data_IF_013926553917
#
_entry.id   IF_013926553917
#
_cell.length_a   1.000
_cell.length_b   1.000
_cell.length_c   1.000
_cell.angle_alpha   90.00
_cell.angle_beta   90.00
_cell.angle_gamma   90.00
#
_symmetry.space_group_name_H-M   'P 1'
#
loop_
_entity.id
_entity.type
_entity.pdbx_description
1 polymer ?
#
# COMPACT_ATOMS: atom_id res chain seq x y z
N UNK A 1 -3.83 12.60 -30.10
CA UNK A 1 -4.81 12.14 -29.08
C UNK A 1 -4.79 10.82 -27.99
N UNK A 2 -4.48 10.98 -27.32
CA UNK A 2 -4.04 9.87 -26.18
C UNK A 2 -5.03 8.93 -25.91
N UNK A 3 -5.66 7.81 -26.15
CA UNK A 3 -6.81 7.00 -25.75
C UNK A 3 -6.17 6.29 -24.14
N UNK A 4 -6.59 6.38 -23.55
CA UNK A 4 -6.95 5.49 -22.01
C UNK A 4 -8.14 4.50 -22.04
N UNK A 5 -7.77 3.16 -21.74
CA UNK A 5 -8.53 2.43 -21.02
C UNK A 5 -8.10 1.89 -20.00
N UNK A 6 -9.52 2.08 -19.51
CA UNK A 6 -9.47 1.76 -18.07
C UNK A 6 -10.37 0.29 -17.64
N UNK A 7 -9.31 -0.45 -16.96
CA UNK A 7 -10.35 -2.29 -16.76
C UNK A 7 -9.99 -2.40 -15.28
N UNK A 8 -10.81 -2.37 -14.59
CA UNK A 8 -10.88 -2.39 -13.02
C UNK A 8 -11.83 -3.75 -12.47
N UNK A 9 -11.32 -4.89 -12.58
CA UNK A 9 -11.78 -5.98 -11.98
C UNK A 9 -12.14 -6.23 -10.53
N UNK A 10 -13.15 -6.28 -9.75
CA UNK A 10 -13.53 -6.19 -8.60
C UNK A 10 -14.25 -7.22 -8.20
N UNK A 11 -13.60 -8.10 -7.16
CA UNK A 11 -13.75 -10.02 -6.63
C UNK A 11 -13.81 -9.50 -5.29
N UNK A 12 -15.19 -9.62 -4.50
CA UNK A 12 -15.26 -9.43 -3.39
C UNK A 12 -14.82 -8.32 -2.62
N UNK A 13 -13.36 -8.04 -1.53
CA UNK A 13 -12.58 -6.55 -1.12
C UNK A 13 -11.38 -6.82 -2.05
N UNK A 14 -11.48 -7.35 -3.23
CA UNK A 14 -9.39 -7.23 -3.70
C UNK A 14 -9.99 -6.16 -5.25
N UNK A 15 -9.03 -5.11 -4.92
CA UNK A 15 -9.13 -4.59 -6.41
C UNK A 15 -7.81 -5.00 -7.73
N UNK A 16 -8.17 -5.31 -8.69
CA UNK A 16 -6.70 -5.51 -9.74
C UNK A 16 -6.87 -4.64 -10.64
N UNK A 17 -6.23 -3.87 -10.66
CA UNK A 17 -5.96 -2.64 -11.32
C UNK A 17 -4.92 -3.16 -12.50
N UNK A 18 -5.24 -3.30 -14.06
CA UNK A 18 -3.66 -2.82 -15.10
C UNK A 18 -4.03 -1.22 -15.28
N UNK A 19 -3.27 -0.41 -15.11
CA UNK A 19 -3.17 1.22 -15.53
C UNK A 19 -2.14 1.48 -16.20
N UNK A 20 -1.44 1.46 -17.64
CA UNK A 20 -0.22 1.76 -17.75
C UNK A 20 -0.47 3.21 -18.26
N UNK A 21 -0.07 4.36 -17.42
CA UNK A 21 0.49 5.35 -17.36
C UNK A 21 0.28 6.60 -16.73
N UNK A 22 0.53 7.34 -16.35
CA UNK A 22 1.00 8.77 -15.08
C UNK A 22 0.60 8.92 -13.63
N UNK A 23 1.68 8.75 -12.41
CA UNK A 23 1.55 7.98 -11.56
C UNK A 23 1.97 8.80 -10.72
N UNK A 24 1.72 10.61 -10.75
CA UNK A 24 1.80 11.54 -10.21
C UNK A 24 0.51 12.00 -8.95
N UNK A 25 -0.87 11.89 -9.99
CA UNK A 25 -2.06 12.85 -9.49
C UNK A 25 -3.09 11.34 -8.62
N UNK A 26 -2.65 10.78 -9.04
CA UNK A 26 -3.42 9.31 -8.49
C UNK A 26 -2.77 9.03 -7.25
N UNK A 27 -1.85 9.45 -7.16
CA UNK A 27 -0.81 9.54 -5.80
C UNK A 27 -1.42 10.56 -4.35
N UNK A 28 -1.86 11.71 -5.18
CA UNK A 28 -2.27 12.80 -4.22
C UNK A 28 -3.70 12.50 -3.28
N UNK A 29 -4.53 12.07 -4.31
CA UNK A 29 -6.34 11.36 -3.79
C UNK A 29 -5.76 10.33 -3.36
N UNK A 30 -5.25 9.25 -3.16
CA UNK A 30 -4.25 8.03 -2.47
C UNK A 30 -3.85 8.55 -1.23
N UNK A 31 -3.21 9.63 -1.43
CA UNK A 31 -2.39 10.01 -0.23
C UNK A 31 -3.51 10.62 0.82
N UNK A 32 -4.39 11.30 0.34
CA UNK A 32 -5.52 11.89 1.45
C UNK A 32 -6.14 11.23 2.03
N UNK A 33 -6.39 10.00 1.56
CA UNK A 33 -7.19 8.71 1.79
C UNK A 33 -6.53 8.24 3.33
N UNK A 34 -5.11 7.74 2.62
CA UNK A 34 -3.83 7.45 3.55
C UNK A 34 -4.09 8.54 4.64
N UNK A 35 -3.40 9.53 4.40
CA UNK A 35 -3.35 10.70 5.60
C UNK A 35 -4.89 10.41 6.97
N UNK A 36 -5.96 10.82 5.95
CA UNK A 36 -7.15 10.48 6.86
C UNK A 36 -7.43 9.49 7.63
N UNK A 37 -7.02 8.20 6.98
CA UNK A 37 -7.00 6.67 8.02
C UNK A 37 -6.13 6.69 8.81
N UNK A 38 -5.04 7.05 8.76
CA UNK A 38 -4.05 7.06 9.68
C UNK A 38 -4.23 7.71 10.62
N UNK A 39 -4.62 8.82 10.91
CA UNK A 39 -5.16 10.05 11.40
C UNK A 39 -6.32 9.25 12.48
N UNK A 40 -7.53 8.50 11.62
CA UNK A 40 -8.45 7.68 12.39
C UNK A 40 -7.44 6.63 13.54
N UNK A 41 -6.54 5.52 12.86
CA UNK A 41 -5.93 4.93 13.46
C UNK A 41 -5.34 5.11 14.75
N UNK A 42 -5.35 6.33 14.84
CA UNK A 42 -3.89 6.77 16.06
C UNK A 42 -5.05 7.15 16.91
N UNK A 43 -5.82 7.47 16.76
CA UNK A 43 -7.36 7.42 17.82
C UNK A 43 -7.79 6.44 18.41
N UNK A 44 -6.77 4.89 18.23
CA UNK A 44 -7.31 3.77 18.28
C UNK A 44 -6.00 3.10 19.34
N UNK A 45 -6.68 2.25 19.82
CA UNK A 45 -5.36 1.57 20.69
C UNK A 45 -4.92 0.57 19.74
N UNK A 46 -3.43 0.56 19.45
CA UNK A 46 -2.76 -0.26 18.55
C UNK A 46 -2.36 -1.84 19.09
N UNK A 47 -2.85 -2.95 17.95
CA UNK A 47 -3.07 -4.36 18.24
C UNK A 47 -1.84 -4.41 19.12
N UNK A 48 -0.62 -3.71 18.53
CA UNK A 48 0.69 -3.89 18.81
C UNK A 48 1.16 -2.46 19.44
N UNK A 49 2.02 -2.39 20.51
CA UNK A 49 2.53 -1.39 21.29
C UNK A 49 4.26 -1.71 21.75
N UNK A 50 5.02 -1.19 21.12
CA UNK A 50 6.29 -1.62 21.87
C UNK A 50 6.98 -0.52 21.72
N UNK A 51 7.18 0.46 23.17
CA UNK A 51 8.02 1.19 23.81
C UNK A 51 9.46 1.07 23.79
N UNK A 52 9.96 -0.43 24.09
CA UNK A 52 11.00 -0.71 24.90
C UNK A 52 11.55 -0.42 25.78
N UNK A 53 10.59 -0.27 27.09
CA UNK A 53 11.04 0.30 27.92
C UNK A 53 11.38 -0.64 29.31
N UNK A 54 10.60 -2.13 28.43
CA UNK A 54 11.11 -3.42 29.93
C UNK A 54 11.77 -4.78 28.62
N UNK A 55 12.17 -5.76 29.42
CA UNK A 55 13.05 -7.06 28.69
C UNK A 55 12.68 -6.88 27.19
N UNK A 56 13.80 -7.47 26.47
CA UNK A 56 13.38 -7.32 24.67
C UNK A 56 12.08 -7.97 24.59
N UNK A 57 11.42 -9.15 25.28
CA UNK A 57 10.41 -9.74 24.36
C UNK A 57 10.06 -10.52 23.42
N UNK A 58 9.74 -10.41 22.71
CA UNK A 58 9.93 -11.46 21.15
C UNK A 58 11.16 -10.86 20.63
N UNK A 59 11.65 -9.42 20.69
CA UNK A 59 13.22 -8.87 20.20
C UNK A 59 14.08 -9.78 20.36
N UNK A 60 14.73 -9.98 19.24
CA UNK A 60 16.37 -10.76 19.36
C UNK A 60 17.30 -9.41 19.95
N UNK A 61 17.94 -10.30 20.87
CA UNK A 61 18.88 -9.28 21.63
C UNK A 61 20.69 -10.28 21.18
N UNK A 62 21.65 -9.49 21.13
CA UNK A 62 22.72 -9.97 21.25
C UNK A 62 24.18 -9.01 20.96
N UNK A 63 25.45 -9.58 21.14
CA UNK A 63 26.60 -8.49 20.56
C UNK A 63 27.04 -9.64 19.85
N UNK A 64 27.69 -9.62 18.81
CA UNK A 64 28.31 -10.54 17.60
C UNK A 64 29.32 -9.54 17.24
N UNK A 65 30.36 -10.29 16.47
CA UNK A 65 31.56 -9.29 15.93
C UNK A 65 31.57 -8.42 14.72
N UNK A 66 30.87 -8.12 14.15
CA UNK A 66 30.19 -7.31 13.38
C UNK A 66 28.61 -6.78 13.59
N UNK A 67 28.00 -6.93 14.23
CA UNK A 67 26.99 -6.07 14.57
C UNK A 67 26.08 -6.63 16.09
N UNK A 68 25.25 -5.48 16.47
CA UNK A 68 25.00 -5.98 17.72
C UNK A 68 23.30 -5.17 17.56
N UNK A 69 23.06 -6.24 18.79
CA UNK A 69 21.47 -5.29 18.81
C UNK A 69 20.97 -5.94 20.01
N UNK A 70 20.22 -4.25 21.01
CA UNK A 70 20.19 -4.42 22.09
C UNK A 70 18.58 -3.54 22.65
N UNK A 71 18.24 -3.91 23.38
CA UNK A 71 17.56 -2.54 24.11
C UNK A 71 18.07 -1.95 25.54
N UNK A 72 18.37 -0.50 25.11
CA UNK A 72 19.17 0.23 26.01
C UNK A 72 18.26 1.70 26.02
N UNK A 73 18.42 2.28 26.92
CA UNK A 73 17.76 3.14 27.22
C UNK A 73 16.68 3.93 26.52
N UNK A 74 15.85 2.58 27.12
CA UNK A 74 14.07 2.90 26.21
C UNK A 74 14.38 2.55 24.75
N UNK A 75 14.87 2.40 23.71
CA UNK A 75 15.03 2.22 22.63
C UNK A 75 15.69 0.67 21.88
N UNK A 76 15.36 0.46 21.15
CA UNK A 76 16.05 -0.87 20.30
C UNK A 76 17.20 -0.74 19.67
N UNK A 77 18.39 -0.56 19.79
CA UNK A 77 19.83 -0.26 18.99
C UNK A 77 20.07 -1.54 18.16
N UNK A 78 20.63 -0.88 16.99
CA UNK A 78 20.85 -1.55 15.65
C UNK A 78 22.09 -1.12 15.39
N UNK A 79 23.42 -1.47 15.93
CA UNK A 79 24.68 -0.95 15.65
C UNK A 79 25.10 -2.38 14.41
N UNK A 80 26.14 -1.59 13.50
CA UNK A 80 26.62 -2.21 12.05
C UNK A 80 27.51 -1.95 12.35
N UNK A 81 28.93 -3.04 12.89
CA UNK A 81 29.93 -2.60 12.43
C UNK A 81 30.66 -2.98 10.92
N UNK A 82 30.06 -4.11 10.12
CA UNK A 82 30.46 -4.15 9.14
C UNK A 82 29.96 -3.80 7.51
N UNK A 83 31.00 -3.18 6.93
CA UNK A 83 30.44 -2.65 5.52
C UNK A 83 29.67 -3.33 4.78
N UNK A 84 28.48 -2.61 4.46
CA UNK A 84 27.34 -3.62 3.09
C UNK A 84 26.89 -4.34 4.04
N UNK A 85 27.08 -4.48 5.57
CA UNK A 85 25.96 -5.39 5.91
C UNK A 85 24.52 -5.22 6.14
N UNK A 86 23.37 -5.87 5.80
CA UNK A 86 21.60 -5.73 6.12
C UNK A 86 21.86 -6.37 7.65
N UNK A 87 21.35 -5.77 8.93
CA UNK A 87 21.32 -6.51 9.44
C UNK A 87 19.72 -6.29 10.41
N UNK A 88 19.24 -6.95 10.98
CA UNK A 88 17.63 -6.92 11.03
C UNK A 88 17.25 -7.26 12.64
N UNK A 89 16.62 -7.07 13.71
CA UNK A 89 15.79 -7.56 14.61
C UNK A 89 14.71 -8.22 14.62
N UNK A 90 14.76 -9.41 15.20
CA UNK A 90 13.38 -10.04 14.74
C UNK A 90 12.39 -9.56 15.97
N UNK A 91 11.13 -8.82 15.16
CA UNK A 91 9.92 -8.67 16.49
C UNK A 91 8.90 -9.62 16.21
N UNK A 92 7.34 -9.08 16.99
CA UNK A 92 6.62 -10.08 16.88
C UNK A 92 5.84 -10.79 15.34
N UNK A 93 5.38 -12.49 15.59
CA UNK A 93 4.75 -13.01 14.08
C UNK A 93 3.85 -12.30 13.88
N UNK A 94 2.70 -12.43 15.32
CA UNK A 94 1.19 -12.60 15.25
C UNK A 94 0.83 -10.69 14.98
N UNK A 95 0.73 -9.95 14.03
CA UNK A 95 0.29 -9.18 13.69
C UNK A 95 -0.78 -9.07 12.39
N UNK A 96 -1.33 -7.91 12.35
CA UNK A 96 -2.31 -7.84 11.39
C UNK A 96 -1.64 -8.23 9.60
N UNK A 97 -2.87 -9.20 9.15
CA UNK A 97 -2.12 -9.03 7.60
C UNK A 97 -2.06 -7.72 6.95
N UNK A 98 -3.29 -7.19 7.08
CA UNK A 98 -4.02 -5.66 6.35
C UNK A 98 -3.27 -4.84 7.85
N UNK A 99 -2.08 -3.84 7.34
CA UNK A 99 -1.75 -3.26 8.70
C UNK A 99 -1.39 -1.38 8.85
N UNK A 100 -1.54 -0.37 9.31
CA UNK A 100 -0.88 0.08 9.70
C UNK A 100 0.20 0.33 10.25
N UNK A 101 1.55 0.25 10.48
CA UNK A 101 2.56 0.06 11.38
C UNK A 101 3.25 1.25 11.30
N UNK A 102 3.93 1.95 12.60
CA UNK A 102 4.61 3.05 12.26
C UNK A 102 5.83 3.09 13.32
N UNK A 103 7.31 3.40 13.22
CA UNK A 103 8.38 3.35 14.51
C UNK A 103 9.21 4.56 14.31
N UNK A 104 9.45 5.22 15.16
CA UNK A 104 10.54 6.59 15.45
C UNK A 104 12.26 5.54 15.41
N UNK A 105 12.31 6.26 14.42
CA UNK A 105 14.03 6.08 14.39
C UNK A 105 14.58 7.26 14.35
N UNK A 106 15.79 7.03 15.30
CA UNK A 106 17.65 7.79 15.80
C UNK A 106 18.40 7.63 14.96
N UNK A 107 19.06 8.54 13.62
CA UNK A 107 20.20 8.50 14.16
C UNK A 107 21.53 8.50 14.68
N UNK A 108 21.93 7.35 15.35
CA UNK A 108 23.02 7.34 16.89
C UNK A 108 24.29 7.64 16.19
N UNK A 109 25.35 7.53 15.33
CA UNK A 109 26.37 7.58 14.87
C UNK A 109 26.63 6.66 12.80
N UNK A 110 27.47 6.89 12.67
CA UNK A 110 28.22 6.24 11.34
C UNK A 110 28.27 7.25 10.51
N UNK A 111 28.36 6.42 8.94
CA UNK A 111 28.29 7.58 7.88
C UNK A 111 26.60 7.63 7.95
N UNK A 112 26.64 8.82 6.91
CA UNK A 112 24.93 9.31 6.45
C UNK A 112 24.50 8.35 5.29
N UNK A 113 25.06 8.09 4.49
CA UNK A 113 25.37 7.00 3.57
C UNK A 113 24.82 5.69 4.50
N UNK A 114 23.74 5.55 5.06
CA UNK A 114 23.82 4.78 5.73
C UNK A 114 21.70 4.29 5.32
N UNK A 115 20.92 2.68 6.04
CA UNK A 115 19.81 2.58 5.99
C UNK A 115 19.78 1.80 7.32
N UNK A 116 18.13 1.94 7.73
CA UNK A 116 17.52 1.66 8.75
C UNK A 116 16.24 2.00 8.12
N UNK A 117 15.19 0.93 8.63
CA UNK A 117 14.41 0.52 8.29
C UNK A 117 13.01 -0.22 8.66
N UNK A 118 11.94 -0.53 8.55
CA UNK A 118 10.94 -0.94 8.92
C UNK A 118 9.96 -2.61 8.02
N UNK A 119 11.27 -3.66 8.70
CA UNK A 119 10.41 -5.03 7.97
C UNK A 119 8.81 -4.98 8.09
N UNK A 120 8.45 -6.15 7.00
CA UNK A 120 6.94 -6.42 7.35
C UNK A 120 6.64 -7.45 6.88
N UNK A 121 4.97 -8.43 7.15
CA UNK A 121 4.79 -9.45 6.39
C UNK A 121 5.99 -10.06 6.37
N UNK A 122 7.12 -10.43 7.15
CA UNK A 122 8.26 -11.66 7.32
C UNK A 122 7.71 -12.62 7.85
N UNK A 123 8.13 -13.65 6.66
CA UNK A 123 7.74 -14.67 6.85
C UNK A 123 8.71 -15.55 7.79
N UNK A 124 8.42 -16.92 7.62
CA UNK A 124 8.99 -17.74 8.72
C UNK A 124 11.12 -18.16 8.17
N UNK A 125 11.14 -17.68 6.86
CA UNK A 125 12.44 -17.85 6.21
C UNK A 125 13.44 -16.73 6.27
N UNK A 126 12.52 -16.01 7.45
CA UNK A 126 13.39 -14.11 7.11
C UNK A 126 12.87 -13.46 5.78
N UNK A 127 12.05 -13.97 4.73
CA UNK A 127 11.90 -13.04 3.43
C UNK A 127 10.85 -11.87 3.81
N UNK A 128 11.06 -10.62 3.40
CA UNK A 128 9.92 -10.12 3.81
C UNK A 128 9.86 -8.69 3.36
N UNK A 129 8.96 -8.08 3.16
CA UNK A 129 9.32 -6.08 2.38
C UNK A 129 10.22 -5.54 3.72
N UNK A 130 10.71 -4.38 3.18
CA UNK A 130 11.53 -3.87 3.92
C UNK A 130 11.22 -2.14 3.25
N UNK A 131 11.05 -1.51 3.83
CA UNK A 131 10.50 -0.23 3.66
C UNK A 131 12.03 0.11 4.54
N UNK A 132 12.61 1.36 3.90
CA UNK A 132 13.87 1.22 4.34
C UNK A 132 14.41 2.99 3.75
N UNK A 133 14.83 4.03 4.63
CA UNK A 133 15.43 5.17 4.80
C UNK A 133 17.05 5.28 5.04
N UNK A 134 17.79 6.14 4.39
CA UNK A 134 18.83 7.06 4.87
C UNK A 134 19.08 7.98 5.22
N UNK A 135 20.16 8.64 6.12
CA UNK A 135 20.05 9.33 7.21
C UNK A 135 20.45 10.33 5.92
N UNK A 136 21.28 10.37 4.89
CA UNK A 136 20.98 11.38 4.08
C UNK A 136 19.92 11.85 2.80
N UNK A 137 18.18 11.60 3.26
CA UNK A 137 17.65 11.73 2.57
C UNK A 137 17.06 11.12 1.69
N UNK A 138 17.48 10.11 1.32
CA UNK A 138 16.84 9.05 0.29
C UNK A 138 15.83 7.97 1.19
N UNK A 139 14.93 7.03 0.33
CA UNK A 139 14.25 5.88 0.57
C UNK A 139 14.12 4.76 -0.27
N UNK A 140 14.08 3.83 -0.27
CA UNK A 140 13.41 2.65 -1.04
C UNK A 140 12.02 1.80 -0.46
N UNK A 141 11.69 0.50 -1.18
CA UNK A 141 11.03 -0.29 -0.74
C UNK A 141 11.74 -1.69 -1.96
N UNK A 142 11.97 -2.69 -0.80
CA UNK A 142 12.61 -4.04 -1.87
C UNK A 142 12.01 -4.93 -0.74
N UNK A 143 12.07 -5.85 -1.38
CA UNK A 143 11.78 -7.73 -0.78
C UNK A 143 12.98 -7.96 0.03
N UNK A 144 13.59 -8.26 0.93
CA UNK A 144 14.49 -9.46 1.30
C UNK A 144 14.17 -10.72 1.15
N UNK A 145 15.19 -11.64 0.15
CA UNK A 145 14.70 -12.82 0.06
C UNK A 145 16.30 -13.39 0.34
N UNK A 146 16.25 -14.46 0.48
CA UNK A 146 17.57 -16.08 0.41
C UNK A 146 18.72 -15.54 -0.47
N UNK A 147 18.42 -14.86 -1.51
CA UNK A 147 19.72 -14.70 -2.62
C UNK A 147 19.92 -13.05 -2.51
N UNK A 148 19.37 -12.37 -1.41
CA UNK A 148 19.58 -10.96 -1.04
C UNK A 148 18.09 -10.06 -1.72
N UNK A 149 18.53 -8.61 -1.82
CA UNK A 149 17.42 -7.52 -2.03
C UNK A 149 16.91 -7.51 -3.27
N UNK A 150 15.76 -7.68 -3.33
CA UNK A 150 14.75 -7.46 -4.36
C UNK A 150 14.47 -6.26 -4.73
N UNK A 151 14.87 -4.96 -5.47
CA UNK A 151 13.99 -3.80 -5.11
C UNK A 151 12.43 -3.59 -6.00
N UNK A 152 11.51 -3.03 -5.79
CA UNK A 152 10.11 -2.79 -6.23
C UNK A 152 10.00 -1.37 -6.40
N UNK A 153 10.76 -0.18 -5.59
CA UNK A 153 10.85 0.69 -5.51
C UNK A 153 12.61 1.23 -4.83
N UNK A 154 12.96 1.89 -6.49
CA UNK A 154 14.86 2.05 -5.80
C UNK A 154 14.87 3.41 -5.27
N UNK A 155 16.24 3.48 -4.69
CA UNK A 155 16.63 4.66 -3.89
C UNK A 155 16.08 5.38 -4.54
N UNK A 156 15.28 6.55 -4.14
CA UNK A 156 14.81 8.06 -4.72
C UNK A 156 15.18 8.89 -3.15
N UNK A 157 15.18 10.02 -3.91
CA UNK A 157 15.36 11.18 -2.46
C UNK A 157 14.19 11.50 -2.29
N UNK A 158 13.92 12.13 -1.14
CA UNK A 158 12.52 12.46 -0.53
C UNK A 158 12.36 14.13 -0.74
N UNK A 159 13.89 14.54 -0.81
CA UNK A 159 13.63 16.04 -1.47
C UNK A 159 14.07 16.99 -0.10
N UNK A 160 14.09 16.29 1.48
CA UNK A 160 14.56 17.27 2.49
C UNK A 160 15.43 16.33 2.89
N UNK A 161 16.82 16.59 4.29
CA UNK A 161 17.38 15.46 4.90
C UNK A 161 16.19 14.52 5.45
N UNK A 162 16.58 14.05 5.49
CA UNK A 162 15.91 13.12 6.92
C UNK A 162 16.68 13.11 8.26
N UNK A 163 17.73 13.13 8.48
CA UNK A 163 18.54 13.30 9.65
C UNK A 163 19.26 14.53 9.95
N UNK A 164 18.39 15.37 10.84
CA UNK A 164 18.82 16.24 11.64
C UNK A 164 19.37 16.01 12.87
N UNK A 165 20.83 15.62 13.42
CA UNK A 165 20.55 14.91 14.38
C UNK A 165 19.68 15.47 15.96
N UNK A 166 19.61 14.18 16.13
CA UNK A 166 18.52 14.79 17.55
C UNK A 166 17.14 15.03 17.18
N UNK A 167 16.81 15.01 16.18
CA UNK A 167 14.82 14.52 15.56
C UNK A 167 14.88 13.11 15.29
N UNK A 168 13.83 12.61 16.00
CA UNK A 168 13.45 11.53 15.24
C UNK A 168 12.88 11.23 13.57
N UNK A 169 13.12 10.27 12.70
CA UNK A 169 12.86 10.17 11.51
C UNK A 169 11.48 8.89 11.93
N UNK A 170 9.92 9.34 11.54
CA UNK A 170 9.14 8.26 11.55
C UNK A 170 8.96 7.79 10.20
N UNK A 171 8.95 6.05 10.28
CA UNK A 171 8.81 5.25 9.22
C UNK A 171 7.36 5.02 9.81
N UNK A 172 6.62 5.15 8.29
CA UNK A 172 5.15 4.61 8.78
C UNK A 172 5.06 3.35 7.12
N UNK A 173 4.14 2.52 7.49
CA UNK A 173 3.87 1.39 6.40
C UNK A 173 2.59 1.45 6.47
N UNK A 174 1.53 1.40 5.44
CA UNK A 174 0.07 1.33 5.06
C UNK A 174 -0.17 0.25 4.30
N UNK A 175 -0.25 -1.12 4.65
CA UNK A 175 -0.67 -1.97 3.91
C UNK A 175 -1.67 -2.78 3.58
N UNK A 176 -2.72 -2.51 2.58
CA UNK A 176 -3.80 -2.83 2.57
C UNK A 176 -3.98 -3.86 1.49
N UNK A 177 -3.67 -5.07 1.49
CA UNK A 177 -4.05 -6.11 0.20
C UNK A 177 -2.72 -6.28 -0.18
N UNK A 178 -2.41 -6.32 -1.30
CA UNK A 178 -0.97 -5.72 -2.04
C UNK A 178 -0.76 -4.35 -2.63
N UNK A 179 -1.36 -3.38 -2.01
CA UNK A 179 -1.50 -1.99 -1.68
C UNK A 179 -0.67 -2.04 -0.62
N UNK A 180 1.14 -1.04 -1.18
CA UNK A 180 1.59 -0.69 0.04
C UNK A 180 1.91 1.17 -0.33
N UNK A 181 1.67 1.87 0.81
CA UNK A 181 2.02 3.27 1.21
C UNK A 181 3.10 3.51 2.18
N UNK A 182 4.58 3.96 1.67
CA UNK A 182 5.09 4.16 2.76
C UNK A 182 5.24 6.02 2.43
N UNK A 183 5.36 6.01 4.27
CA UNK A 183 5.53 7.72 5.45
C UNK A 183 6.17 8.01 5.42
N UNK A 184 7.24 8.99 5.41
CA UNK A 184 8.02 9.70 6.58
C UNK A 184 7.44 11.01 6.94
N UNK A 185 7.27 10.74 8.88
CA UNK A 185 7.27 12.24 9.32
C UNK A 185 5.56 12.25 8.98
N UNK A 186 5.02 11.24 8.70
CA UNK A 186 4.03 11.31 8.20
C UNK A 186 3.35 11.78 6.44
N UNK A 187 4.15 12.27 5.90
CA UNK A 187 3.89 11.90 4.43
C UNK A 187 4.24 10.76 3.73
N UNK A 188 3.21 10.89 2.63
CA UNK A 188 3.04 9.68 1.91
C UNK A 188 4.30 10.09 1.19
N UNK A 189 5.42 9.26 0.98
CA UNK A 189 6.29 9.27 0.17
C UNK A 189 6.09 8.64 -1.11
N UNK A 190 5.68 7.51 -1.30
CA UNK A 190 5.57 6.28 -2.26
C UNK A 190 4.16 5.24 -2.23
N UNK A 191 3.50 5.21 -3.23
CA UNK A 191 1.92 3.69 -3.02
C UNK A 191 2.93 3.15 -4.34
N UNK A 192 3.08 1.65 -3.82
CA UNK A 192 3.88 0.76 -4.72
C UNK A 192 2.31 -0.15 -4.35
N UNK A 193 2.80 -1.40 -5.37
CA UNK A 193 2.26 -2.77 -5.51
C UNK A 193 2.90 -3.91 -5.55
N UNK A 194 2.78 -5.07 -4.78
CA UNK A 194 3.68 -6.36 -4.50
C UNK A 194 2.51 -6.88 -3.62
N UNK A 195 2.24 -8.68 -4.39
CA UNK A 195 1.74 -9.51 -3.62
C UNK A 195 2.39 -10.53 -3.33
N UNK A 196 3.20 -10.49 -3.06
CA UNK A 196 4.43 -11.96 -2.89
C UNK A 196 4.20 -12.35 -1.38
N UNK A 197 4.14 -11.08 -0.73
CA UNK A 197 3.93 -11.36 1.05
C UNK A 197 2.19 -10.65 1.62
N UNK A 198 1.64 -11.64 1.81
CA UNK A 198 0.37 -11.29 2.34
C UNK A 198 0.25 -11.15 3.82
N UNK A 199 0.81 -11.69 4.41
CA UNK A 199 0.89 -11.63 6.00
C UNK A 199 2.35 -11.99 6.64
N UNK A 200 2.48 -11.57 7.99
CA UNK A 200 3.91 -11.94 8.34
C UNK A 200 4.00 -10.77 9.46
N UNK A 201 5.50 -11.58 10.05
CA UNK A 201 6.14 -10.37 11.38
C UNK A 201 6.51 -9.10 10.97
N UNK A 202 6.96 -8.28 11.93
CA UNK A 202 7.38 -7.23 11.59
C UNK A 202 9.19 -7.51 12.02
N UNK A 203 9.79 -6.45 11.13
CA UNK A 203 11.25 -6.59 11.91
C UNK A 203 11.91 -5.18 12.39
N UNK A 204 12.80 -4.49 12.63
CA UNK A 204 13.85 -3.18 12.35
C UNK A 204 15.11 -3.51 11.87
N UNK A 205 15.44 -2.63 11.18
CA UNK A 205 16.38 -3.34 9.97
C UNK A 205 17.28 -1.47 9.77
N UNK A 206 19.01 -1.85 10.48
CA UNK A 206 20.04 -1.76 9.48
C UNK A 206 20.65 -1.64 8.47
N UNK A 207 21.79 -1.29 7.60
CA UNK A 207 23.12 -1.43 6.95
C UNK A 207 23.35 -0.37 7.06
N UNK A 208 24.70 -0.53 6.62
CA UNK A 208 26.36 0.21 6.55
C UNK A 208 26.81 0.24 5.20
N UNK A 209 25.93 0.93 3.86
CA UNK A 209 26.48 0.60 2.80
C UNK A 209 27.85 2.07 2.22
N UNK A 210 27.60 2.85 3.13
CA UNK A 210 28.37 4.10 3.81
C UNK A 210 29.81 3.70 4.11
N UNK A 211 29.84 2.56 4.77
CA UNK A 211 31.01 1.98 5.61
C UNK A 211 30.49 1.52 7.27
N UNK A 212 31.23 1.16 8.09
CA UNK A 212 31.27 0.57 9.03
C UNK A 212 30.91 1.31 10.16
N UNK A 213 30.16 1.00 11.54
CA UNK A 213 29.88 2.04 12.27
C UNK A 213 28.62 2.54 12.23
N UNK A 214 27.53 2.15 11.60
CA UNK A 214 26.18 2.90 11.43
C UNK A 214 25.50 2.02 12.97
N UNK A 215 24.60 3.24 13.58
CA UNK A 215 24.44 2.71 14.84
C UNK A 215 23.08 3.72 14.63
N UNK A 216 21.73 2.98 14.53
CA UNK A 216 20.56 3.34 14.97
C UNK A 216 19.66 3.13 16.15
N UNK A 217 18.48 3.63 16.87
CA UNK A 217 18.14 3.46 17.38
C UNK A 217 16.60 3.40 16.89
N UNK A 218 15.43 2.44 17.86
CA UNK A 218 14.34 2.52 17.49
C UNK A 218 13.16 2.64 18.42
N UNK A 219 12.11 3.53 18.85
CA UNK A 219 11.48 3.47 20.02
C UNK A 219 9.70 3.67 18.94
N UNK A 220 9.03 3.20 20.03
CA UNK A 220 7.34 3.81 19.88
C UNK A 220 7.30 3.09 18.51
N UNK A 221 7.23 1.78 18.05
CA UNK A 221 6.85 0.75 17.24
C UNK A 221 5.59 0.82 17.43
N UNK A 222 4.14 0.94 16.56
CA UNK A 222 2.78 0.68 16.74
C UNK A 222 2.39 0.50 15.58
N UNK A 223 1.52 -1.04 15.93
CA UNK A 223 1.07 -1.56 14.54
C UNK A 223 -0.96 -1.78 14.83
N UNK A 224 -1.38 -0.84 13.83
CA UNK A 224 -2.78 -1.19 13.77
C UNK A 224 -3.33 -2.27 12.47
N UNK A 225 -4.57 -2.89 12.64
CA UNK A 225 -5.54 -3.82 12.19
C UNK A 225 -6.02 -1.86 10.91
N UNK A 226 -5.91 -2.67 9.47
CA UNK A 226 -6.53 -1.49 8.38
C UNK A 226 -8.48 -2.21 8.66
N UNK A 227 -8.81 -3.27 9.20
CA UNK A 227 -9.98 -3.30 9.39
C UNK A 227 -10.18 -4.10 10.89
N UNK A 228 -12.03 -3.74 11.24
CA UNK A 228 -11.93 -3.70 12.61
C UNK A 228 -12.11 -5.25 12.88
N UNK A 229 -10.91 -6.52 13.79
CA UNK A 229 -11.22 -7.62 13.35
C UNK A 229 -12.25 -7.34 14.59
N UNK A 230 -13.75 -7.58 14.71
CA UNK A 230 -14.40 -7.64 15.13
C UNK A 230 -15.54 -8.85 14.64
N UNK A 231 -15.43 -10.08 14.16
CA UNK A 231 -16.15 -11.18 13.49
C UNK A 231 -15.57 -12.49 14.02
N UNK A 232 -15.75 -12.78 14.58
CA UNK A 232 -16.15 -14.12 15.47
C UNK A 232 -15.47 -15.65 14.84
N UNK A 233 -14.60 -16.09 15.32
CA UNK A 233 -14.56 -17.44 15.23
C UNK A 233 -16.42 -17.94 16.14
N UNK A 234 -16.74 -18.86 15.92
CA UNK A 234 -16.08 -20.93 16.41
C UNK A 234 -16.42 -21.63 15.80
N UNK A 235 -15.08 -22.62 15.81
CA UNK A 235 -15.40 -24.19 16.08
C UNK A 235 -15.10 -25.19 14.90
N UNK A 236 -14.63 -26.41 15.06
CA UNK A 236 -14.25 -27.19 14.08
C UNK A 236 -15.60 -28.41 14.31
N UNK A 237 -16.04 -29.07 13.10
CA UNK A 237 -16.41 -30.61 12.96
C UNK A 237 -16.42 -30.80 11.55
N UNK A 238 -15.93 -32.13 11.49
CA UNK A 238 -15.79 -33.02 10.28
C UNK A 238 -16.67 -34.27 10.68
N UNK A 239 -17.03 -35.02 10.17
CA UNK A 239 -17.52 -35.33 8.41
C UNK A 239 -18.83 -35.73 8.05
N UNK A 240 -19.52 -35.38 6.64
CA UNK A 240 -20.62 -36.57 6.25
C UNK A 240 -21.17 -35.97 4.52
N UNK A 241 -20.45 -36.93 3.67
CA UNK A 241 -20.57 -36.80 2.52
C UNK A 241 -22.14 -37.18 1.93
N UNK A 242 -22.70 -37.19 0.67
CA UNK A 242 -22.44 -36.52 -0.70
C UNK A 242 -23.14 -35.47 -1.40
N UNK A 243 -22.22 -34.60 -2.49
CA UNK A 243 -23.00 -33.47 -3.51
C UNK A 243 -24.09 -33.47 -4.08
N UNK A 244 -24.84 -33.36 -4.48
CA UNK A 244 -24.80 -32.28 -5.48
C UNK A 244 -24.35 -31.62 -5.98
N UNK A 245 -24.17 -31.63 -7.89
CA UNK A 245 -23.03 -30.99 -8.71
C UNK A 245 -23.59 -29.86 -8.72
N UNK A 246 -22.65 -28.32 -8.13
CA UNK A 246 -22.89 -27.19 -8.56
C UNK A 246 -21.15 -26.56 -9.03
N UNK A 247 -20.96 -26.17 -10.08
CA UNK A 247 -20.03 -25.03 -10.94
C UNK A 247 -19.12 -24.59 -9.84
N UNK A 248 -18.07 -25.11 -10.35
CA UNK A 248 -16.90 -24.34 -9.23
C UNK A 248 -16.86 -22.85 -9.54
N UNK A 249 -17.43 -22.24 -8.09
CA UNK A 249 -16.65 -20.71 -7.84
C UNK A 249 -15.41 -21.12 -7.87
N UNK A 250 -14.43 -20.39 -8.49
CA UNK A 250 -13.25 -20.47 -8.28
C UNK A 250 -12.74 -20.30 -6.56
N UNK A 251 -11.41 -20.81 -6.07
CA UNK A 251 -11.31 -20.59 -4.68
C UNK A 251 -10.73 -19.11 -4.90
N UNK A 252 -10.70 -18.39 -3.74
CA UNK A 252 -9.84 -17.11 -3.32
C UNK A 252 -8.57 -16.81 -4.13
N UNK A 253 -8.04 -18.18 -3.87
CA UNK A 253 -6.02 -18.29 -4.01
C UNK A 253 -6.08 -18.93 -5.90
N UNK A 254 -7.39 -18.52 -6.63
CA UNK A 254 -6.74 -19.12 -8.20
C UNK A 254 -7.08 -17.98 -9.33
N UNK A 255 -6.57 -16.66 -8.60
CA UNK A 255 -6.71 -15.73 -9.39
C UNK A 255 -5.69 -14.30 -9.39
N UNK A 256 -4.18 -15.34 -8.48
CA UNK A 256 -2.89 -14.67 -8.40
C UNK A 256 -2.32 -15.01 -9.93
N UNK A 257 -2.60 -16.48 -10.64
CA UNK A 257 -2.07 -16.65 -11.95
C UNK A 257 -2.17 -15.32 -13.68
N UNK A 258 -1.75 -14.74 -13.65
CA UNK A 258 -1.84 -13.91 -14.94
C UNK A 258 -2.75 -14.00 -16.10
N UNK A 259 -2.57 -15.77 -15.85
CA UNK A 259 -3.02 -16.41 -17.59
C UNK A 259 -4.42 -16.90 -16.91
N UNK A 260 -5.07 -16.76 -15.85
CA UNK A 260 -6.12 -17.43 -14.75
C UNK A 260 -7.12 -15.91 -14.93
N UNK A 261 -6.55 -14.74 -14.38
CA UNK A 261 -7.29 -13.69 -14.75
C UNK A 261 -7.66 -12.99 -16.26
N UNK A 262 -6.58 -13.42 -17.24
CA UNK A 262 -7.19 -12.39 -18.33
C UNK A 262 -7.97 -13.92 -18.95
N UNK A 263 -7.90 -15.53 -18.59
CA UNK A 263 -9.09 -15.92 -18.49
C UNK A 263 -10.15 -15.67 -18.01
N UNK A 264 -10.17 -14.86 -17.05
CA UNK A 264 -11.64 -14.90 -16.25
C UNK A 264 -12.10 -13.39 -17.01
N UNK A 265 -11.00 -12.40 -16.73
CA UNK A 265 -11.73 -11.24 -17.58
C UNK A 265 -12.53 -11.42 -19.10
N UNK A 266 -11.69 -12.51 -19.96
CA UNK A 266 -12.19 -12.93 -21.21
C UNK A 266 -13.84 -13.56 -21.05
N UNK A 267 -13.56 -14.79 -20.00
CA UNK A 267 -15.11 -15.07 -19.51
C UNK A 267 -16.19 -14.16 -19.18
N UNK A 268 -15.69 -12.58 -18.56
CA UNK A 268 -16.95 -11.80 -18.77
C UNK A 268 -17.05 -11.13 -19.21
N UNK A 269 -15.89 -10.78 -20.24
CA UNK A 269 -16.44 -10.36 -21.27
C UNK A 269 -17.12 -10.57 -22.45
N UNK A 270 -17.49 -12.26 -22.32
CA UNK A 270 -18.59 -13.07 -23.08
C UNK A 270 -19.66 -13.01 -22.72
N UNK A 271 -20.39 -12.59 -21.46
CA UNK A 271 -21.31 -12.67 -20.76
C UNK A 271 -21.83 -11.12 -21.05
N UNK A 272 -23.58 -11.74 -20.91
CA UNK A 272 -23.91 -10.15 -21.77
C UNK A 272 -23.76 -8.68 -20.36
N UNK A 273 -23.50 -7.84 -21.24
CA UNK A 273 -23.03 -6.51 -20.26
C UNK A 273 -23.97 -5.73 -19.62
N UNK A 274 -24.31 -5.95 -17.77
CA UNK A 274 -25.15 -5.65 -17.58
C UNK A 274 -25.91 -4.08 -17.69
N UNK A 275 -24.70 -3.29 -17.50
CA UNK A 275 -24.69 -1.75 -18.68
C UNK A 275 -23.28 -1.68 -19.84
N UNK A 276 -23.98 -0.55 -20.59
CA UNK A 276 -22.95 0.26 -21.47
C UNK A 276 -23.47 1.30 -21.99
N UNK A 277 -22.62 1.99 -22.47
CA UNK A 277 -22.89 3.27 -22.86
C UNK A 277 -22.42 3.74 -23.83
N UNK A 278 -22.81 4.07 -24.66
CA UNK A 278 -21.93 4.68 -26.25
C UNK A 278 -22.03 6.02 -26.43
N UNK A 279 -22.68 6.71 -25.66
CA UNK A 279 -23.37 8.14 -25.50
C UNK A 279 -23.77 8.77 -26.38
N UNK A 280 -24.40 7.81 -27.38
CA UNK A 280 -24.91 8.05 -28.72
C UNK A 280 -26.41 9.01 -28.51
N UNK A 281 -26.78 8.25 -27.20
CA UNK A 281 -28.13 8.97 -26.75
C UNK A 281 -28.60 9.11 -25.75
N UNK A 282 -29.62 9.56 -24.75
CA UNK A 282 -29.48 9.61 -23.47
C UNK A 282 -30.08 8.23 -22.62
N UNK A 283 -29.47 7.51 -22.23
CA UNK A 283 -30.02 7.04 -21.14
C UNK A 283 -30.41 7.29 -20.02
N UNK A 284 -30.51 8.45 -19.56
CA UNK A 284 -30.91 9.32 -18.29
C UNK A 284 -30.29 8.51 -17.06
N UNK A 285 -29.10 7.81 -17.22
CA UNK A 285 -28.22 6.97 -16.08
C UNK A 285 -27.18 8.04 -15.73
N UNK A 286 -26.93 9.13 -16.11
CA UNK A 286 -25.99 9.56 -15.30
C UNK A 286 -26.18 11.30 -15.57
N UNK A 287 -25.43 11.54 -14.09
CA UNK A 287 -26.13 13.05 -13.75
C UNK A 287 -25.17 14.12 -14.39
N UNK A 288 -26.05 15.01 -14.98
CA UNK A 288 -25.45 16.09 -15.68
C UNK A 288 -25.58 17.74 -14.62
N UNK A 289 -24.29 17.92 -13.91
CA UNK A 289 -23.93 18.49 -12.98
C UNK A 289 -23.26 20.43 -13.84
N UNK A 290 -23.71 20.97 -13.46
CA UNK A 290 -23.39 23.04 -13.60
C UNK A 290 -23.04 23.52 -12.44
N UNK A 291 -21.69 23.88 -12.30
CA UNK A 291 -21.22 24.05 -10.44
C UNK A 291 -20.15 25.12 -11.23
N UNK A 292 -19.58 25.75 -10.15
CA UNK A 292 -18.67 26.82 -10.43
C UNK A 292 -17.28 26.17 -10.54
N UNK A 293 -17.08 24.80 -10.05
CA UNK A 293 -16.00 24.09 -10.32
C UNK A 293 -15.85 23.71 -11.92
N UNK A 294 -16.63 23.37 -12.81
CA UNK A 294 -17.23 22.75 -14.02
C UNK A 294 -18.34 22.18 -14.55
N UNK A 295 -18.42 21.53 -15.08
CA UNK A 295 -19.43 21.00 -16.19
C UNK A 295 -19.47 19.65 -16.42
N UNK A 296 -20.81 19.23 -16.33
CA UNK A 296 -20.71 17.66 -17.50
C UNK A 296 -21.75 17.81 -18.11
N UNK A 297 -21.08 17.14 -19.55
CA UNK A 297 -21.92 17.41 -20.55
C UNK A 297 -21.78 16.08 -21.36
N UNK A 298 -23.23 15.76 -22.31
CA UNK A 298 -23.02 14.54 -23.18
C UNK A 298 -22.69 14.84 -24.55
N UNK A 299 -21.61 15.00 -25.34
CA UNK A 299 -20.99 15.69 -26.84
C UNK A 299 -20.53 14.53 -27.00
N UNK A 300 -20.44 14.65 -28.83
CA UNK A 300 -19.55 13.53 -29.69
C UNK A 300 -19.54 12.50 -29.26
N UNK A 301 -20.57 11.42 -29.18
CA UNK A 301 -20.78 10.34 -28.36
C UNK A 301 -19.88 10.13 -26.98
N UNK A 302 -19.54 10.95 -26.22
CA UNK A 302 -19.05 10.89 -25.22
C UNK A 302 -19.34 11.74 -24.32
N UNK A 303 -19.65 11.74 -22.57
CA UNK A 303 -19.49 12.53 -21.61
C UNK A 303 -18.45 13.04 -21.70
N UNK A 304 -18.44 14.45 -21.77
CA UNK A 304 -17.38 15.15 -21.59
C UNK A 304 -17.50 16.18 -19.58
N UNK A 305 -16.68 15.54 -19.23
CA UNK A 305 -16.01 16.75 -18.09
C UNK A 305 -14.96 17.87 -18.33
N UNK A 306 -15.65 18.79 -17.91
CA UNK A 306 -15.25 19.95 -17.74
C UNK A 306 -14.62 20.55 -16.56
N UNK A 307 -13.53 20.91 -16.55
CA UNK A 307 -13.30 21.41 -15.12
C UNK A 307 -12.80 22.73 -15.22
N UNK A 308 -13.21 23.80 -14.79
CA UNK A 308 -13.25 25.25 -14.29
C UNK A 308 -12.51 26.07 -13.71
N UNK A 309 -12.20 25.19 -12.54
CA UNK A 309 -11.87 26.10 -11.12
C UNK A 309 -10.25 25.02 -10.91
N UNK A 310 -9.08 25.93 -10.22
CA UNK A 310 -7.66 24.57 -10.03
C UNK A 310 -8.27 23.70 -8.49
N UNK A 311 -7.45 22.89 -8.51
CA UNK A 311 -7.77 22.02 -7.56
C UNK A 311 -9.21 21.18 -7.31
N UNK A 312 -9.73 21.17 -8.69
CA UNK A 312 -11.41 20.71 -8.26
C UNK A 312 -11.42 19.37 -9.19
N UNK A 313 -12.20 18.84 -8.33
CA UNK A 313 -13.06 17.24 -8.74
C UNK A 313 -14.23 17.41 -9.11
N UNK A 314 -14.88 17.31 -10.72
CA UNK A 314 -15.61 17.16 -11.29
C UNK A 314 -16.06 15.89 -11.89
N UNK A 315 -17.19 14.83 -11.08
CA UNK A 315 -18.00 13.82 -11.31
C UNK A 315 -18.80 13.50 -11.70
N UNK A 316 -19.35 12.63 -12.59
CA UNK A 316 -20.43 12.61 -13.29
C UNK A 316 -21.00 11.29 -11.93
N UNK A 317 -21.82 11.00 -11.61
CA UNK A 317 -22.50 9.95 -11.11
C UNK A 317 -23.68 9.20 -11.90
N UNK A 318 -23.46 7.41 -12.16
CA UNK A 318 -24.23 6.90 -13.00
C UNK A 318 -25.20 5.86 -11.49
N UNK A 319 -26.65 5.93 -11.77
CA UNK A 319 -27.11 5.75 -11.22
C UNK A 319 -27.91 3.97 -11.16
N UNK A 320 -26.95 3.48 -11.36
CA UNK A 320 -26.95 1.85 -12.01
C UNK A 320 -27.38 0.95 -10.53
N UNK A 321 -26.89 -0.09 -10.91
CA UNK A 321 -27.17 -1.49 -9.85
C UNK A 321 -25.50 -1.17 -9.66
N UNK A 322 -25.65 -1.31 -8.08
CA UNK A 322 -24.49 -1.10 -7.53
C UNK A 322 -24.16 -2.65 -6.73
N UNK A 323 -22.96 -3.36 -7.63
CA UNK A 323 -22.88 -4.99 -7.05
C UNK A 323 -21.73 -5.11 -6.62
N UNK A 324 -21.27 -5.88 -5.52
CA UNK A 324 -20.33 -5.94 -4.72
C UNK A 324 -19.22 -6.62 -5.57
N UNK A 325 -19.67 -7.56 -6.62
CA UNK A 325 -18.56 -7.83 -7.34
C UNK A 325 -18.50 -7.37 -9.40
N UNK A 326 -17.90 -6.41 -9.72
CA UNK A 326 -17.82 -6.01 -10.89
C UNK A 326 -16.78 -6.12 -12.07
N UNK A 327 -16.36 -5.99 -13.38
CA UNK A 327 -15.59 -5.59 -14.35
C UNK A 327 -16.26 -4.30 -14.66
N UNK A 328 -15.86 -3.11 -14.70
CA UNK A 328 -16.23 -1.97 -15.38
C UNK A 328 -14.56 -1.44 -16.25
N UNK A 329 -15.04 -1.30 -17.70
CA UNK A 329 -14.04 -1.03 -18.54
C UNK A 329 -14.94 0.54 -18.92
N UNK A 330 -13.55 1.17 -18.93
CA UNK A 330 -13.61 2.77 -19.65
C UNK A 330 -12.79 3.14 -20.72
N UNK A 331 -13.41 4.02 -21.63
CA UNK A 331 -12.38 4.42 -22.53
C UNK A 331 -12.52 6.02 -22.28
N UNK A 332 -11.39 6.77 -21.78
CA UNK A 332 -11.43 8.01 -22.01
C UNK A 332 -10.42 8.83 -23.03
N UNK A 333 -10.35 10.14 -23.38
CA UNK A 333 -9.40 10.88 -23.81
C UNK A 333 -10.11 12.05 -23.75
N UNK A 334 -8.56 12.60 -23.45
CA UNK A 334 -8.19 14.23 -22.94
C UNK A 334 -8.61 14.81 -24.48
N UNK A 335 -10.00 15.88 -24.22
CA UNK A 335 -10.49 16.53 -25.77
C UNK A 335 -9.35 17.66 -25.61
N UNK A 336 -9.78 18.50 -24.82
CA UNK A 336 -8.82 20.45 -24.31
C UNK A 336 -8.43 20.05 -22.93
N UNK A 337 -7.38 20.75 -22.67
CA UNK A 337 -6.83 21.37 -21.37
C UNK A 337 -5.35 20.85 -21.06
N UNK A 338 -4.40 21.41 -20.07
CA UNK A 338 -3.10 20.59 -19.96
C UNK A 338 -3.26 19.30 -19.64
N UNK A 339 -2.55 18.22 -20.07
CA UNK A 339 -1.88 17.06 -19.93
C UNK A 339 -1.87 16.64 -18.89
N UNK A 340 -1.79 17.53 -17.47
CA UNK A 340 -1.71 17.45 -16.26
C UNK A 340 -3.00 16.73 -15.77
N UNK A 341 -4.06 17.17 -16.56
CA UNK A 341 -5.30 16.92 -16.23
C UNK A 341 -5.62 15.38 -15.07
N UNK A 342 -6.62 15.33 -14.54
CA UNK A 342 -6.48 14.14 -13.71
C UNK A 342 -8.16 13.22 -14.78
N UNK A 343 -8.34 12.16 -15.01
CA UNK A 343 -9.21 11.23 -15.43
C UNK A 343 -9.19 9.71 -14.59
N UNK A 344 -10.40 9.16 -14.46
CA UNK A 344 -10.34 7.97 -13.91
C UNK A 344 -12.31 7.88 -13.88
N UNK A 345 -12.26 6.52 -12.99
CA UNK A 345 -13.70 5.58 -12.55
C UNK A 345 -13.43 5.91 -10.98
N UNK A 346 -14.64 6.26 -10.65
CA UNK A 346 -15.04 6.68 -9.11
C UNK A 346 -16.25 5.45 -8.85
N UNK A 347 -15.67 4.69 -8.01
CA UNK A 347 -16.07 3.60 -7.74
C UNK A 347 -16.38 2.59 -6.18
N UNK A 348 -17.30 2.22 -5.62
CA UNK A 348 -17.92 2.61 -3.78
C UNK A 348 -18.51 4.00 -3.53
N UNK A 349 -18.90 5.01 -4.07
CA UNK A 349 -19.16 5.96 -3.90
C UNK A 349 -20.55 5.77 -2.98
N UNK A 350 -19.97 6.28 -1.56
CA UNK A 350 -20.95 6.40 -0.56
C UNK A 350 -21.71 7.85 -0.66
N UNK A 351 -22.65 8.43 0.08
CA UNK A 351 -23.38 9.41 -0.31
C UNK A 351 -23.48 10.17 1.31
#
# INVERSE_FOLDING_TARGET
MQRLRFTLLLIGATVLSLALGNSLLHAQGGADYILREVARLHALPPALHEQFRLAPGAWEVGDHDDYALAVDAGAYHIRVDAADKLVWGTGPDDVPADLYAEVDAFYVAGPLDNSFGLGFRRQANGDMYLFSASSDGFYRLAKVTQTGLAEIVPWKATGWPAAEAGNATRLGVFAAGPEISLLIDGEVVEMAWDDSYAAGGVALAASAPGGPGVAVAFDDLAVWPLRDEAGTAPESSTPGKPTPAVTPTPAPHAMTDPAAVAARLAAIRAEPREFADDFRRDAGRWALIETDGGVTTRTDQALRIEVSEPDTLVWSSNDGARPADFLIEADATLVEGEPAGEMGIIFRQQD
#
